data_IF_730558137864
#
_entry.id   IF_730558137864
#
_cell.length_a   1.000
_cell.length_b   1.000
_cell.length_c   1.000
_cell.angle_alpha   90.00
_cell.angle_beta   90.00
_cell.angle_gamma   90.00
#
_symmetry.space_group_name_H-M   'P 1'
#
loop_
_entity.id
_entity.type
_entity.pdbx_description
1 polymer ?
#
# COMPACT_ATOMS: atom_id res chain seq x y z
N UNK A 1 -15.01 42.66 20.90
CA UNK A 1 -15.16 42.75 20.12
C UNK A 1 -14.21 41.87 18.91
N UNK A 2 -13.21 42.11 18.77
CA UNK A 2 -12.29 41.35 18.07
C UNK A 2 -12.41 39.98 17.88
N UNK A 3 -12.38 39.73 18.93
CA UNK A 3 -12.43 37.53 18.83
C UNK A 3 -13.84 37.19 18.47
N UNK A 4 -14.97 37.95 18.16
CA UNK A 4 -16.27 37.54 17.82
C UNK A 4 -16.06 38.74 15.77
N UNK A 5 -15.54 39.03 15.68
CA UNK A 5 -15.01 39.18 14.18
C UNK A 5 -14.34 38.00 13.88
N UNK A 6 -13.46 37.24 14.56
CA UNK A 6 -13.01 35.74 13.94
C UNK A 6 -13.89 35.03 13.91
N UNK A 7 -14.79 34.61 15.13
CA UNK A 7 -15.83 34.06 14.84
C UNK A 7 -17.17 34.02 13.52
N UNK A 8 -17.53 35.19 13.47
CA UNK A 8 -18.41 35.96 12.25
C UNK A 8 -17.60 35.21 10.84
N UNK A 9 -16.53 35.82 10.43
CA UNK A 9 -16.34 35.18 9.50
C UNK A 9 -15.92 33.53 9.22
N UNK A 10 -16.59 32.70 10.84
CA UNK A 10 -16.69 31.26 10.21
C UNK A 10 -17.94 30.89 9.99
N UNK A 11 -18.75 31.50 8.70
CA UNK A 11 -20.00 31.14 8.21
C UNK A 11 -19.60 29.82 7.76
N UNK A 12 -20.14 28.79 8.41
CA UNK A 12 -20.22 27.70 7.92
C UNK A 12 -21.07 26.92 6.68
N UNK A 13 -21.57 28.16 6.15
CA UNK A 13 -22.01 28.60 4.91
C UNK A 13 -20.94 28.47 3.71
N UNK A 14 -20.17 28.63 3.88
CA UNK A 14 -19.17 27.83 2.72
C UNK A 14 -17.98 26.56 3.08
N UNK A 15 -18.68 25.50 3.67
CA UNK A 15 -18.20 24.31 4.02
C UNK A 15 -17.54 23.65 2.56
N UNK A 16 -18.04 23.56 1.64
CA UNK A 16 -17.16 23.51 -0.06
C UNK A 16 -15.82 24.00 0.51
N UNK A 17 -15.24 24.86 0.23
CA UNK A 17 -14.41 25.31 0.14
C UNK A 17 -12.91 24.88 1.19
N UNK A 18 -14.01 24.57 2.57
CA UNK A 18 -12.66 24.22 3.68
C UNK A 18 -12.70 22.28 3.09
N UNK A 19 -13.63 21.88 3.07
CA UNK A 19 -13.83 20.18 2.35
C UNK A 19 -12.69 20.19 1.33
N UNK A 20 -12.69 21.24 0.18
CA UNK A 20 -11.99 20.76 -0.50
C UNK A 20 -10.42 21.28 -0.54
N UNK A 21 -10.05 22.21 0.89
CA UNK A 21 -9.09 22.51 1.13
C UNK A 21 -8.60 21.44 2.10
N UNK A 22 -9.01 20.43 2.95
CA UNK A 22 -8.85 19.42 3.06
C UNK A 22 -8.44 17.84 2.63
N UNK A 23 -9.45 17.98 1.60
CA UNK A 23 -8.95 17.30 0.41
C UNK A 23 -7.40 17.30 -0.35
N UNK A 24 -6.96 18.76 -0.75
CA UNK A 24 -6.14 18.88 -1.19
C UNK A 24 -4.65 18.54 -0.41
N UNK A 25 -5.18 19.00 0.77
CA UNK A 25 -4.36 18.89 2.27
C UNK A 25 -3.89 17.76 2.11
N UNK A 26 -5.04 16.97 2.41
CA UNK A 26 -4.52 15.31 2.06
C UNK A 26 -3.65 14.91 1.36
N UNK A 27 -3.92 14.72 0.48
CA UNK A 27 -3.44 14.14 -1.31
C UNK A 27 -1.86 14.55 -1.07
N UNK A 28 -1.80 15.82 -0.83
CA UNK A 28 -0.39 16.65 -0.05
C UNK A 28 0.13 16.04 0.98
N UNK A 29 0.06 15.91 2.12
CA UNK A 29 0.49 15.51 3.07
C UNK A 29 0.72 13.89 2.97
N UNK A 30 -0.20 13.39 2.51
CA UNK A 30 -0.16 11.51 2.17
C UNK A 30 1.46 11.14 2.01
N UNK A 31 1.71 12.03 1.43
CA UNK A 31 3.32 11.80 0.91
C UNK A 31 4.72 12.44 1.66
N UNK A 32 4.37 12.97 2.83
CA UNK A 32 5.03 14.14 3.68
C UNK A 32 5.05 14.24 5.53
N UNK A 33 3.89 14.10 5.16
CA UNK A 33 3.43 14.06 6.55
C UNK A 33 2.12 13.35 7.47
N UNK A 34 2.48 12.36 8.24
CA UNK A 34 1.74 11.41 8.74
C UNK A 34 0.48 12.37 9.48
N UNK A 35 0.95 13.29 10.00
CA UNK A 35 0.63 14.14 11.17
C UNK A 35 -0.53 15.05 10.22
N UNK A 36 0.10 15.77 9.41
CA UNK A 36 -0.90 16.76 8.58
C UNK A 36 -1.55 15.27 7.33
N UNK A 37 -1.66 14.34 7.33
CA UNK A 37 -2.59 13.54 6.72
C UNK A 37 -3.42 13.32 7.73
N UNK A 38 -2.98 12.60 8.81
CA UNK A 38 -4.48 12.14 9.85
C UNK A 38 -5.34 13.53 10.31
N UNK A 39 -4.69 15.12 10.20
CA UNK A 39 -5.74 15.84 10.53
C UNK A 39 -6.40 16.29 9.48
N UNK A 40 -5.80 15.97 8.45
CA UNK A 40 -6.73 15.95 7.07
C UNK A 40 -7.74 15.37 6.97
N UNK A 41 -7.72 14.18 6.95
CA UNK A 41 -8.70 13.05 7.15
C UNK A 41 -9.68 13.38 8.55
N UNK A 42 -9.44 13.58 9.47
CA UNK A 42 -10.11 13.86 10.41
C UNK A 42 -11.36 15.34 10.23
N UNK A 43 -10.63 16.45 9.65
CA UNK A 43 -11.51 17.63 9.35
C UNK A 43 -12.34 16.79 8.17
N UNK A 44 -11.73 16.09 6.91
CA UNK A 44 -13.20 15.23 5.92
C UNK A 44 -14.26 15.05 6.32
N UNK A 45 -13.47 14.00 7.93
CA UNK A 45 -14.54 13.71 8.43
C UNK A 45 -15.68 14.18 9.40
N UNK A 46 -15.02 15.23 9.91
CA UNK A 46 -16.08 16.35 10.84
C UNK A 46 -16.57 17.26 9.70
N UNK A 47 -16.24 17.48 9.03
CA UNK A 47 -16.89 18.26 7.73
C UNK A 47 -18.35 17.92 6.66
N UNK A 48 -17.86 16.20 6.75
CA UNK A 48 -18.80 15.92 6.05
C UNK A 48 -19.84 15.15 6.62
N UNK A 49 -19.42 14.55 8.34
CA UNK A 49 -20.83 14.54 9.42
C UNK A 49 -21.46 15.72 9.58
N UNK A 50 -20.96 17.08 9.69
CA UNK A 50 -21.60 17.76 9.75
C UNK A 50 -22.85 18.46 8.64
N UNK A 51 -22.44 17.88 7.04
CA UNK A 51 -22.96 17.81 6.02
C UNK A 51 -23.87 17.00 6.30
N UNK A 52 -23.61 15.66 6.86
CA UNK A 52 -24.96 14.61 6.93
C UNK A 52 -26.00 14.89 7.34
N UNK A 53 -25.41 15.58 9.06
CA UNK A 53 -26.94 15.89 9.65
C UNK A 53 -27.73 17.19 9.30
N UNK A 54 -27.24 18.00 8.33
CA UNK A 54 -27.63 19.46 8.08
C UNK A 54 -28.57 18.85 6.42
N UNK A 55 -27.81 18.31 5.66
CA UNK A 55 -28.30 17.96 4.20
C UNK A 55 -28.89 16.43 4.36
N UNK A 56 -30.18 16.00 4.52
CA UNK A 56 -30.54 14.66 4.51
C UNK A 56 -30.03 14.05 3.37
N UNK A 57 -28.61 13.73 3.00
CA UNK A 57 -28.27 12.81 2.04
C UNK A 57 -26.95 13.31 1.84
N UNK A 58 -25.71 12.82 2.01
CA UNK A 58 -24.69 12.45 1.29
C UNK A 58 -24.02 10.86 1.42
N UNK A 59 -24.42 9.98 1.67
CA UNK A 59 -24.45 8.81 1.56
C UNK A 59 -24.33 8.21 0.29
N UNK A 60 -23.36 7.91 0.27
CA UNK A 60 -22.62 7.22 -0.97
C UNK A 60 -22.73 6.04 -0.50
N UNK A 61 -23.67 5.30 -1.22
CA UNK A 61 -24.62 3.73 -1.36
C UNK A 61 -23.49 2.90 -2.17
N UNK A 62 -22.78 2.60 -1.52
CA UNK A 62 -21.59 1.35 -2.79
C UNK A 62 -21.74 -0.04 -1.34
N UNK A 63 -21.88 -1.16 -2.49
CA UNK A 63 -21.46 -2.60 -1.35
C UNK A 63 -20.50 -2.77 -0.50
N UNK A 64 -19.12 -2.41 -1.35
CA UNK A 64 -18.07 -2.39 -1.10
C UNK A 64 -17.90 -1.78 0.94
N UNK A 65 -18.73 -1.12 1.11
CA UNK A 65 -18.93 -0.48 2.65
C UNK A 65 -19.31 -1.57 3.62
N UNK A 66 -19.79 -2.67 3.43
CA UNK A 66 -19.87 -4.01 4.24
C UNK A 66 -18.99 -4.95 4.83
N UNK A 67 -17.91 -5.03 3.52
CA UNK A 67 -17.14 -5.68 3.84
C UNK A 67 -15.85 -4.89 4.90
N UNK A 68 -15.86 -3.65 4.48
CA UNK A 68 -15.10 -2.26 5.16
C UNK A 68 -15.56 -2.46 6.56
N UNK A 69 -16.78 -2.37 6.69
CA UNK A 69 -17.76 -2.36 8.72
C UNK A 69 -17.20 -3.58 9.51
N UNK A 70 -17.93 -4.61 8.58
CA UNK A 70 -17.16 -6.32 9.16
C UNK A 70 -16.22 -6.27 9.44
N UNK A 71 -15.01 -5.81 8.45
CA UNK A 71 -13.49 -5.93 9.20
C UNK A 71 -13.20 -5.19 10.34
N UNK A 72 -14.03 -3.86 10.28
CA UNK A 72 -13.75 -2.72 11.51
C UNK A 72 -14.09 -3.04 12.61
N UNK A 73 -15.30 -3.68 12.59
CA UNK A 73 -15.67 -4.29 13.68
C UNK A 73 -15.50 -5.66 14.25
N UNK A 74 -15.06 -6.37 13.42
CA UNK A 74 -14.13 -7.84 13.62
C UNK A 74 -12.75 -7.40 14.40
N UNK A 75 -11.94 -6.48 13.86
CA UNK A 75 -10.26 -6.06 14.64
C UNK A 75 -10.79 -5.64 16.19
N UNK A 76 -11.63 -5.10 16.39
CA UNK A 76 -12.05 -5.21 17.86
C UNK A 76 -12.93 -6.17 18.78
N UNK A 77 -13.85 -6.66 17.96
CA UNK A 77 -14.44 -8.22 18.56
C UNK A 77 -13.41 -8.82 18.64
N UNK A 78 -12.30 -9.20 17.96
CA UNK A 78 -11.25 -10.48 17.89
C UNK A 78 -10.57 -10.24 19.15
N UNK A 79 -10.51 -8.66 19.65
CA UNK A 79 -9.67 -8.56 20.64
C UNK A 79 -10.33 -8.91 21.90
N UNK A 80 -11.65 -8.74 22.09
CA UNK A 80 -12.47 -8.63 23.03
C UNK A 80 -12.69 -9.87 23.39
N UNK A 81 -13.20 -10.63 22.75
CA UNK A 81 -13.19 -12.62 22.72
C UNK A 81 -12.68 -12.94 22.68
N UNK A 82 -10.68 -12.99 22.87
CA UNK A 82 -9.75 -13.30 23.12
C UNK A 82 -9.02 -13.09 25.00
N UNK A 83 -9.82 -11.90 25.20
CA UNK A 83 -9.17 -11.74 26.55
C UNK A 83 -8.22 -11.70 27.53
N UNK A 84 -7.21 -11.81 26.22
CA UNK A 84 -5.68 -11.35 27.31
C UNK A 84 -5.64 -10.23 27.60
N UNK A 85 -4.57 -10.66 29.38
CA UNK A 85 -4.57 -9.46 30.38
C UNK A 85 -3.61 -8.21 29.80
N UNK A 86 -4.05 -7.18 29.97
CA UNK A 86 -3.28 -5.53 29.76
C UNK A 86 -3.67 -5.47 28.38
N UNK A 87 -4.35 -5.65 27.86
CA UNK A 87 -4.57 -5.33 26.25
C UNK A 87 -5.83 -4.37 25.67
N UNK A 88 -5.20 -3.05 25.47
CA UNK A 88 -6.52 -2.46 24.89
C UNK A 88 -7.30 -3.03 24.01
N UNK A 89 -8.24 -3.78 23.59
CA UNK A 89 -9.17 -4.20 21.84
C UNK A 89 -9.62 -2.87 21.64
N UNK A 90 -9.78 -1.29 21.82
CA UNK A 90 -10.09 -0.54 20.97
C UNK A 90 -8.79 0.33 20.43
N UNK A 91 -7.59 -0.38 20.64
CA UNK A 91 -6.20 -0.22 19.90
C UNK A 91 -6.36 -0.06 18.74
N UNK A 92 -7.03 -1.91 18.40
CA UNK A 92 -7.57 -1.50 17.03
C UNK A 92 -8.20 -1.00 16.14
N UNK A 93 -9.54 0.13 17.00
CA UNK A 93 -10.08 0.94 16.56
C UNK A 93 -9.08 2.33 16.26
N UNK A 94 -8.00 2.86 16.59
CA UNK A 94 -7.35 3.81 16.45
C UNK A 94 -6.41 3.27 15.41
N UNK A 95 -5.95 2.02 14.64
CA UNK A 95 -5.66 1.77 13.52
C UNK A 95 -6.19 2.02 12.29
N UNK A 96 -7.29 1.52 12.32
CA UNK A 96 -8.27 1.01 11.29
C UNK A 96 -9.70 2.26 11.06
N UNK A 97 -9.13 3.19 11.91
CA UNK A 97 -10.54 4.56 11.93
C UNK A 97 -10.43 5.23 10.30
N UNK A 98 -9.53 5.08 9.97
CA UNK A 98 -9.61 5.17 8.57
C UNK A 98 -10.04 4.62 7.28
N UNK A 99 -10.49 3.58 7.25
CA UNK A 99 -10.81 2.36 6.69
C UNK A 99 -12.23 3.05 5.80
N UNK A 100 -12.84 3.94 6.68
CA UNK A 100 -14.35 4.37 5.62
C UNK A 100 -14.01 5.88 4.56
N UNK A 101 -12.77 6.51 4.86
CA UNK A 101 -12.21 7.26 4.10
C UNK A 101 -12.28 7.13 2.75
N UNK A 102 -12.62 6.01 2.12
CA UNK A 102 -12.99 6.10 0.58
C UNK A 102 -14.24 6.35 0.40
N UNK A 103 -14.82 5.97 1.22
CA UNK A 103 -16.56 6.53 0.75
C UNK A 103 -16.81 8.14 1.16
N UNK A 104 -16.10 8.37 1.98
CA UNK A 104 -16.26 10.23 2.03
C UNK A 104 -15.68 10.95 1.12
N UNK A 105 -14.30 10.31 0.66
CA UNK A 105 -13.65 10.89 -0.80
C UNK A 105 -14.36 10.70 -2.00
N UNK A 106 -15.26 9.60 -1.92
CA UNK A 106 -15.80 9.53 -3.15
C UNK A 106 -16.80 10.39 -3.48
N UNK A 107 -17.13 11.16 -2.58
CA UNK A 107 -18.28 12.24 -2.57
C UNK A 107 -17.20 13.56 -2.42
N UNK A 108 -16.77 13.75 -1.77
CA UNK A 108 -16.13 14.68 -0.99
C UNK A 108 -15.08 15.49 -2.55
N UNK A 109 -14.83 14.58 -3.48
CA UNK A 109 -14.01 14.71 -4.57
C UNK A 109 -15.15 15.87 -5.29
N UNK A 110 -16.08 15.87 -5.50
CA UNK A 110 -17.15 16.52 -6.38
C UNK A 110 -16.99 18.21 -5.72
N UNK A 111 -16.68 18.26 -5.07
CA UNK A 111 -16.24 19.99 -4.32
C UNK A 111 -14.64 20.23 -5.01
N UNK A 112 -13.79 19.34 -5.41
CA UNK A 112 -12.61 20.22 -5.81
C UNK A 112 -12.30 19.54 -7.65
N UNK A 113 -11.17 20.07 -7.80
CA UNK A 113 -10.97 19.92 -9.56
C UNK A 113 -10.09 18.74 -9.52
N UNK A 114 -10.75 17.55 -9.66
CA UNK A 114 -9.75 16.43 -9.84
C UNK A 114 -8.87 15.99 -10.54
N UNK A 115 -8.43 17.02 -11.49
CA UNK A 115 -7.02 17.43 -12.29
C UNK A 115 -5.98 17.51 -11.33
N UNK A 116 -6.62 18.78 -10.89
CA UNK A 116 -5.45 19.48 -9.91
C UNK A 116 -5.15 18.77 -8.59
N UNK A 117 -6.11 17.91 -8.52
CA UNK A 117 -5.91 17.00 -7.19
C UNK A 117 -4.77 15.67 -6.84
N UNK A 118 -5.03 15.54 -8.38
CA UNK A 118 -4.45 14.27 -8.73
C UNK A 118 -2.98 14.49 -8.87
N UNK A 119 -2.75 16.21 -9.46
CA UNK A 119 -1.13 16.97 -9.56
C UNK A 119 -0.73 17.64 -8.36
N UNK A 120 -1.45 17.36 -7.20
CA UNK A 120 -1.62 17.79 -5.88
C UNK A 120 -0.97 16.58 -5.06
N UNK A 121 -1.12 15.24 -5.42
CA UNK A 121 -0.34 13.57 -5.00
C UNK A 121 0.60 13.77 -5.71
N UNK A 122 1.07 14.16 -7.53
CA UNK A 122 1.93 13.71 -7.78
C UNK A 122 3.03 14.73 -7.96
N UNK A 123 2.87 15.85 -7.41
CA UNK A 123 3.99 16.72 -7.47
C UNK A 123 5.20 16.22 -6.09
N UNK A 124 4.24 15.83 -4.78
CA UNK A 124 5.29 15.61 -3.49
C UNK A 124 5.42 14.25 -3.66
N UNK A 125 5.15 13.29 -4.19
CA UNK A 125 5.32 11.40 -4.75
C UNK A 125 6.37 11.77 -5.95
N UNK A 126 6.81 12.72 -6.76
CA UNK A 126 8.05 12.57 -7.72
C UNK A 126 9.00 13.62 -7.02
N UNK A 127 9.18 14.31 -5.93
CA UNK A 127 9.80 14.74 -4.78
C UNK A 127 10.27 13.75 -4.18
N UNK A 128 9.63 13.55 -3.69
CA UNK A 128 10.15 11.95 -2.62
C UNK A 128 10.58 10.77 -3.46
N UNK A 129 10.40 10.27 -4.68
CA UNK A 129 10.69 9.17 -5.46
C UNK A 129 12.45 9.81 -5.93
N UNK A 130 12.61 11.24 -6.43
CA UNK A 130 13.88 11.50 -6.82
C UNK A 130 14.79 11.71 -5.59
N UNK A 131 13.77 12.05 -4.59
CA UNK A 131 15.20 11.85 -2.90
C UNK A 131 15.73 10.24 -2.58
N UNK A 132 14.39 9.44 -2.88
CA UNK A 132 14.72 7.75 -2.54
C UNK A 132 15.65 7.56 -3.38
N UNK A 133 15.89 7.78 -4.47
CA UNK A 133 16.48 7.48 -5.69
C UNK A 133 18.03 8.08 -5.47
N UNK A 134 18.39 9.62 -4.84
CA UNK A 134 19.22 9.86 -4.64
C UNK A 134 19.72 9.13 -2.84
N UNK A 135 19.09 9.28 -2.01
CA UNK A 135 19.23 8.30 -0.87
C UNK A 135 20.08 6.70 -1.39
N UNK A 136 19.81 6.16 -2.53
CA UNK A 136 20.51 4.75 -2.98
C UNK A 136 21.30 4.54 -3.28
N UNK A 137 21.96 5.98 -4.12
CA UNK A 137 23.35 6.24 -4.47
C UNK A 137 24.67 6.58 -3.47
N UNK A 138 23.85 7.68 -2.79
CA UNK A 138 24.62 8.91 -1.74
C UNK A 138 24.61 8.23 -0.43
N UNK A 139 23.69 7.65 0.07
CA UNK A 139 23.03 7.41 1.70
C UNK A 139 22.42 8.64 2.27
N UNK A 140 22.19 10.04 0.93
CA UNK A 140 21.64 11.57 1.56
C UNK A 140 20.33 11.04 2.52
N UNK A 141 20.88 11.42 3.83
CA UNK A 141 19.68 11.89 4.73
C UNK A 141 19.52 13.07 5.22
N UNK A 142 19.02 14.19 4.27
CA UNK A 142 18.87 15.39 3.90
C UNK A 142 17.73 16.13 5.70
N UNK A 143 16.94 15.23 5.69
CA UNK A 143 15.61 15.39 6.12
C UNK A 143 15.66 15.78 7.71
N UNK A 144 16.62 14.78 8.07
CA UNK A 144 16.99 14.07 10.02
C UNK A 144 18.68 14.39 9.85
N UNK A 145 18.75 14.67 11.46
CA UNK A 145 20.27 15.41 11.82
C UNK A 145 20.54 14.41 11.67
N UNK A 146 22.64 14.45 11.67
CA UNK A 146 23.22 13.54 12.22
C UNK A 146 22.65 12.17 12.92
N UNK A 147 22.42 12.14 14.16
CA UNK A 147 22.10 11.37 15.24
C UNK A 147 20.45 10.80 14.88
N UNK A 148 19.81 11.39 14.06
CA UNK A 148 18.53 10.77 13.62
C UNK A 148 18.59 9.81 12.17
N UNK A 149 19.95 9.59 11.73
CA UNK A 149 19.31 9.50 10.35
C UNK A 149 18.94 7.84 9.75
N UNK A 150 18.45 7.97 9.28
CA UNK A 150 17.62 6.32 8.65
C UNK A 150 17.89 5.95 7.71
N UNK A 151 19.01 6.47 7.54
CA UNK A 151 19.79 5.36 5.68
C UNK A 151 20.40 4.05 6.60
N UNK A 152 20.35 3.10 5.62
CA UNK A 152 20.45 1.80 5.89
C UNK A 152 21.35 1.36 4.82
N UNK A 153 23.20 1.27 4.76
CA UNK A 153 23.69 0.89 3.68
C UNK A 153 23.30 -0.85 3.52
N UNK A 154 23.19 -1.25 2.04
CA UNK A 154 22.67 -2.92 1.88
C UNK A 154 23.87 -3.24 1.13
N UNK A 155 24.43 -2.68 0.46
CA UNK A 155 25.66 -3.35 -0.10
C UNK A 155 26.74 -1.98 -0.60
N UNK A 156 28.20 -3.02 -0.73
CA UNK A 156 29.13 -1.96 -0.90
C UNK A 156 30.10 -2.91 -1.78
N UNK A 157 29.90 -2.58 -3.37
CA UNK A 157 30.85 -3.24 -4.10
C UNK A 157 32.56 -3.04 -4.30
N UNK A 158 33.44 -4.32 -4.59
CA UNK A 158 34.53 -4.51 -4.84
C UNK A 158 35.21 -3.26 -4.86
N UNK A 159 34.87 -2.73 -5.60
CA UNK A 159 35.45 -1.26 -5.75
C UNK A 159 35.26 0.10 -4.78
N UNK A 160 35.08 -0.17 -4.08
CA UNK A 160 34.17 0.49 -2.29
C UNK A 160 32.57 1.45 -2.74
N UNK A 161 32.40 1.46 -4.52
CA UNK A 161 31.02 2.12 -4.31
C UNK A 161 30.17 1.22 -3.48
N UNK A 162 29.14 2.13 -2.52
CA UNK A 162 28.01 2.11 -1.90
C UNK A 162 26.53 2.35 -2.33
N UNK A 163 25.91 1.26 -1.75
CA UNK A 163 24.43 1.12 -2.04
C UNK A 163 23.61 1.51 -0.90
N UNK A 164 22.36 2.67 -0.92
CA UNK A 164 21.35 2.32 0.33
C UNK A 164 20.19 1.98 -0.19
N UNK A 165 19.21 1.69 0.81
CA UNK A 165 17.91 1.30 0.39
C UNK A 165 17.06 2.76 0.36
N UNK A 166 16.88 3.18 -0.75
CA UNK A 166 15.83 4.56 -1.17
C UNK A 166 14.64 4.35 -0.03
N UNK A 167 14.78 5.35 0.57
CA UNK A 167 13.23 5.76 2.30
C UNK A 167 12.18 7.12 1.70
N UNK A 168 13.40 7.78 0.73
CA UNK A 168 12.43 9.18 0.35
C UNK A 168 12.40 9.89 1.68
N UNK A 169 11.10 10.39 2.17
CA UNK A 169 11.28 10.69 3.72
C UNK A 169 10.36 10.03 4.36
N UNK A 170 10.17 9.04 4.08
CA UNK A 170 9.69 7.18 5.34
C UNK A 170 10.59 7.04 6.00
N UNK A 171 10.16 6.26 7.08
CA UNK A 171 11.04 5.66 7.88
C UNK A 171 11.73 4.39 7.34
N UNK A 172 10.81 3.63 6.61
CA UNK A 172 10.87 2.37 6.27
C UNK A 172 11.33 1.71 4.82
N UNK A 173 12.32 1.35 4.38
CA UNK A 173 12.09 1.34 2.64
C UNK A 173 11.10 0.61 2.26
N UNK A 174 10.45 -1.04 2.74
CA UNK A 174 9.31 -1.46 2.35
C UNK A 174 8.41 -0.45 2.48
N UNK A 175 7.90 0.83 3.62
CA UNK A 175 6.76 2.10 3.43
C UNK A 175 6.56 2.95 1.89
N UNK A 176 7.91 3.04 1.53
CA UNK A 176 8.79 3.84 0.38
C UNK A 176 8.34 3.05 -0.79
N UNK A 177 8.47 1.66 -0.80
CA UNK A 177 8.04 1.01 -1.85
C UNK A 177 6.88 0.64 -2.36
N UNK A 178 6.14 0.36 -1.20
CA UNK A 178 4.98 -0.21 -1.11
C UNK A 178 4.08 1.44 -1.52
N UNK A 179 3.90 2.46 -0.93
CA UNK A 179 3.40 3.53 -1.62
C UNK A 179 3.89 3.68 -3.18
N UNK A 180 5.42 3.62 -3.68
CA UNK A 180 5.27 4.08 -5.04
C UNK A 180 4.65 3.20 -5.61
N UNK A 181 4.67 1.27 -5.33
CA UNK A 181 4.00 0.18 -6.19
C UNK A 181 2.62 0.42 -6.49
N UNK A 182 2.10 1.32 -5.35
CA UNK A 182 0.62 1.28 -5.41
C UNK A 182 0.03 2.46 -6.24
N UNK A 183 0.65 3.35 -6.55
CA UNK A 183 0.49 4.87 -7.50
C UNK A 183 1.57 4.75 -8.44
N UNK A 184 2.41 4.33 -8.48
CA UNK A 184 2.97 4.72 -9.83
C UNK A 184 2.29 4.52 -11.46
N UNK A 185 1.37 3.00 -11.53
CA UNK A 185 0.46 2.99 -12.41
C UNK A 185 -0.37 3.93 -12.93
N UNK A 186 -1.23 4.51 -11.77
CA UNK A 186 -2.16 5.41 -12.32
C UNK A 186 -1.25 6.63 -12.87
N UNK A 187 -0.38 7.46 -12.74
CA UNK A 187 0.24 8.48 -13.40
C UNK A 187 0.98 7.61 -14.37
N UNK A 188 1.47 6.45 -14.99
CA UNK A 188 2.00 5.65 -15.90
C UNK A 188 0.63 5.52 -16.75
N UNK A 189 -0.40 5.44 -16.61
CA UNK A 189 -1.87 5.09 -17.51
C UNK A 189 -2.69 6.65 -17.87
N UNK A 190 -2.20 7.82 -16.75
CA UNK A 190 -2.41 9.12 -17.26
C UNK A 190 -1.72 9.29 -18.47
N UNK A 191 -0.50 8.62 -19.16
CA UNK A 191 -0.16 8.88 -20.75
C UNK A 191 -0.49 8.75 -21.18
N UNK A 192 -1.85 8.08 -20.82
CA UNK A 192 -2.68 7.71 -22.36
C UNK A 192 -3.70 8.31 -22.44
N UNK A 193 -4.15 9.25 -21.94
CA UNK A 193 -5.60 9.71 -21.96
C UNK A 193 -5.33 10.92 -22.72
N UNK A 194 -6.78 10.61 -23.67
CA UNK A 194 -6.82 11.52 -25.16
C UNK A 194 -7.11 12.69 -24.85
N UNK A 195 -7.77 13.43 -23.84
CA UNK A 195 -8.32 14.50 -23.41
C UNK A 195 -7.15 15.41 -22.13
N UNK A 196 -5.79 14.71 -22.20
CA UNK A 196 -4.89 15.47 -21.48
C UNK A 196 -3.65 15.90 -22.68
N UNK A 197 -3.46 17.44 -22.41
CA UNK A 197 -2.38 17.99 -23.52
C UNK A 197 -0.95 16.70 -23.55
N UNK A 198 -0.35 16.87 -24.56
CA UNK A 198 0.91 16.17 -24.67
C UNK A 198 1.91 16.41 -23.65
N UNK A 199 2.04 17.73 -23.08
CA UNK A 199 2.98 17.93 -22.00
C UNK A 199 2.44 17.82 -20.96
N UNK A 200 1.61 17.56 -20.13
CA UNK A 200 1.22 16.92 -19.45
C UNK A 200 1.20 15.24 -19.31
N UNK A 201 0.85 14.56 -20.23
CA UNK A 201 1.19 13.57 -20.70
C UNK A 201 2.78 13.22 -20.65
N UNK A 202 3.44 13.47 -21.21
CA UNK A 202 4.68 13.40 -20.80
C UNK A 202 4.97 13.90 -19.58
N UNK A 203 5.05 14.52 -18.73
CA UNK A 203 5.33 15.18 -17.77
C UNK A 203 4.68 13.46 -16.13
N UNK A 204 3.28 13.14 -16.59
CA UNK A 204 3.42 12.13 -15.92
C UNK A 204 3.82 10.92 -16.12
N UNK A 205 4.41 10.95 -17.50
CA UNK A 205 5.07 9.37 -17.67
C UNK A 205 7.01 9.21 -17.41
N UNK A 206 7.52 10.86 -17.81
CA UNK A 206 8.50 10.98 -16.68
C UNK A 206 8.39 10.73 -15.26
N UNK A 207 7.33 11.54 -15.02
CA UNK A 207 7.00 11.11 -13.28
C UNK A 207 6.69 9.73 -12.78
N UNK A 208 5.92 8.78 -13.81
CA UNK A 208 5.95 7.77 -13.35
C UNK A 208 7.23 6.63 -13.55
N UNK A 209 7.95 6.94 -14.63
CA UNK A 209 9.30 6.34 -14.68
C UNK A 209 10.20 6.77 -13.10
N UNK A 210 10.32 7.59 -12.78
CA UNK A 210 10.77 7.86 -11.83
C UNK A 210 10.34 7.37 -10.34
N UNK A 211 9.30 7.61 -10.07
CA UNK A 211 8.23 6.47 -8.79
C UNK A 211 8.47 5.13 -9.11
N UNK A 212 8.70 4.69 -10.47
CA UNK A 212 9.37 2.97 -10.59
C UNK A 212 10.45 2.87 -10.22
N UNK A 213 11.65 3.75 -10.36
CA UNK A 213 12.84 3.73 -10.55
C UNK A 213 13.17 3.76 -8.90
N UNK A 214 12.61 4.87 -8.43
CA UNK A 214 12.54 5.07 -6.73
C UNK A 214 11.72 3.48 -6.09
N UNK A 215 10.61 2.75 -6.41
CA UNK A 215 10.38 1.71 -6.14
C UNK A 215 11.19 1.03 -6.31
N UNK A 216 12.10 0.48 -7.06
CA UNK A 216 13.16 -0.60 -7.72
C UNK A 216 14.03 -0.10 -6.31
N UNK A 217 14.27 1.13 -5.87
CA UNK A 217 15.72 1.97 -5.45
C UNK A 217 15.49 1.26 -3.60
N UNK A 218 14.10 1.10 -3.99
CA UNK A 218 13.37 0.55 -2.39
C UNK A 218 14.37 -0.65 -1.45
N UNK A 219 14.77 -1.23 -3.10
CA UNK A 219 15.53 -2.99 -2.59
C UNK A 219 14.37 -3.67 -2.28
N UNK A 220 12.72 -3.02 -2.51
CA UNK A 220 12.20 -4.45 -1.43
C UNK A 220 11.81 -5.69 -2.69
N UNK A 221 12.19 -6.79 -2.41
CA UNK A 221 11.94 -8.34 -3.20
C UNK A 221 10.20 -8.12 -3.72
N UNK A 222 9.88 -8.10 -2.68
CA UNK A 222 8.01 -7.76 -2.66
C UNK A 222 8.03 -7.03 -3.37
N UNK A 223 8.10 -5.76 -3.23
CA UNK A 223 8.15 -4.47 -4.44
C UNK A 223 8.09 -4.77 -5.75
N UNK A 224 9.77 -5.68 -6.15
CA UNK A 224 9.82 -5.75 -7.44
C UNK A 224 8.90 -6.86 -7.89
N UNK A 225 8.27 -8.06 -7.35
CA UNK A 225 7.14 -9.23 -7.82
C UNK A 225 6.26 -8.28 -8.04
N UNK A 226 5.82 -7.77 -7.12
CA UNK A 226 4.12 -6.54 -6.88
C UNK A 226 4.38 -5.63 -8.43
N UNK A 227 5.76 -5.22 -8.85
CA UNK A 227 5.49 -3.97 -10.07
C UNK A 227 5.45 -5.21 -11.41
N UNK A 228 6.10 -6.37 -11.51
CA UNK A 228 6.01 -7.25 -12.55
C UNK A 228 4.46 -7.30 -12.76
N UNK A 229 3.53 -7.83 -11.58
CA UNK A 229 2.25 -7.85 -11.64
C UNK A 229 1.70 -6.67 -12.24
N UNK A 230 2.21 -5.41 -11.86
CA UNK A 230 1.75 -4.29 -12.64
C UNK A 230 2.07 -4.23 -13.70
N UNK A 231 3.16 -4.74 -14.48
CA UNK A 231 3.55 -4.92 -15.87
C UNK A 231 2.82 -5.81 -16.47
N UNK A 232 2.20 -7.48 -16.37
CA UNK A 232 1.18 -8.19 -16.51
C UNK A 232 0.01 -7.68 -16.76
N UNK A 233 -0.41 -6.49 -15.86
CA UNK A 233 -1.86 -6.22 -15.76
C UNK A 233 -1.73 -5.05 -17.28
N UNK A 234 -0.65 -3.63 -17.35
CA UNK A 234 -0.84 -3.29 -18.59
C UNK A 234 -0.40 -3.76 -19.48
N UNK A 235 0.17 -5.29 -19.90
CA UNK A 235 0.43 -6.05 -21.00
C UNK A 235 -0.57 -6.32 -21.63
N UNK A 236 -1.63 -6.98 -20.33
CA UNK A 236 -3.08 -7.32 -20.37
C UNK A 236 -3.90 -6.40 -21.18
N UNK A 237 -3.94 -4.91 -20.86
CA UNK A 237 -4.50 -3.66 -21.23
C UNK A 237 -3.95 -3.66 -23.01
N UNK A 238 -3.09 -3.44 -23.06
CA UNK A 238 -2.41 -3.13 -23.98
C UNK A 238 -3.11 -4.57 -25.31
N UNK A 239 -2.86 -6.23 -25.03
CA UNK A 239 -3.28 -6.95 -25.66
C UNK A 239 -3.36 -7.98 -24.61
N UNK A 240 -4.62 -8.93 -24.75
CA UNK A 240 -5.09 -9.89 -24.35
C UNK A 240 -4.24 -11.44 -24.08
N UNK A 241 -3.67 -11.22 -25.73
CA UNK A 241 -2.85 -12.03 -26.33
C UNK A 241 -1.12 -11.57 -25.47
N UNK A 242 -0.69 -11.14 -25.57
CA UNK A 242 0.76 -10.02 -25.00
C UNK A 242 0.67 -10.62 -23.38
N UNK A 243 -0.59 -10.39 -23.17
CA UNK A 243 -0.75 -10.70 -21.52
C UNK A 243 -0.97 -12.46 -20.72
N UNK A 244 -1.37 -13.00 -22.17
CA UNK A 244 -1.84 -14.62 -22.23
C UNK A 244 0.18 -15.01 -22.26
N UNK A 245 0.75 -14.52 -23.58
CA UNK A 245 2.09 -15.01 -23.69
C UNK A 245 2.87 -14.67 -22.54
N UNK A 246 2.76 -13.64 -21.89
CA UNK A 246 3.38 -13.11 -21.14
C UNK A 246 3.70 -13.62 -19.47
N UNK A 247 2.35 -14.34 -19.28
CA UNK A 247 1.79 -14.92 -18.88
C UNK A 247 2.48 -16.91 -18.51
N UNK A 248 2.45 -17.29 -19.98
CA UNK A 248 3.09 -18.47 -20.21
C UNK A 248 4.33 -18.75 -19.92
N UNK A 249 5.20 -17.56 -20.46
CA UNK A 249 6.51 -17.55 -20.87
C UNK A 249 7.19 -16.98 -18.93
N UNK A 250 6.53 -16.19 -18.12
CA UNK A 250 6.56 -15.93 -17.10
C UNK A 250 6.57 -16.99 -15.87
N UNK A 251 5.45 -18.46 -16.20
CA UNK A 251 5.42 -19.55 -15.51
C UNK A 251 6.46 -20.63 -15.99
N UNK A 252 6.51 -20.54 -17.30
CA UNK A 252 7.83 -21.17 -17.95
C UNK A 252 9.37 -21.08 -16.96
N UNK A 253 9.32 -20.10 -16.91
CA UNK A 253 10.90 -19.09 -16.75
C UNK A 253 10.94 -19.09 -15.17
N UNK A 254 9.71 -18.78 -14.57
CA UNK A 254 9.97 -19.20 -12.59
C UNK A 254 9.90 -21.15 -12.77
N UNK A 255 9.40 -21.77 -13.26
CA UNK A 255 9.25 -22.90 -12.97
C UNK A 255 10.80 -23.24 -13.17
N UNK A 256 10.99 -23.24 -14.47
CA UNK A 256 12.79 -23.73 -14.98
C UNK A 256 13.68 -22.99 -13.69
N UNK A 257 13.62 -21.51 -12.98
CA UNK A 257 14.41 -21.08 -12.22
C UNK A 257 14.15 -22.02 -11.45
N UNK A 258 12.93 -22.57 -10.59
CA UNK A 258 12.44 -23.39 -9.56
C UNK A 258 13.20 -24.49 -9.23
N UNK A 259 13.17 -24.66 -10.51
CA UNK A 259 14.09 -26.21 -10.57
C UNK A 259 15.59 -25.91 -10.32
N UNK A 260 15.90 -25.01 -10.96
CA UNK A 260 17.54 -24.78 -10.88
C UNK A 260 17.75 -24.49 -9.02
N UNK A 261 16.71 -23.67 -8.65
CA UNK A 261 16.93 -23.47 -7.18
C UNK A 261 17.10 -24.62 -6.13
N UNK A 262 15.93 -25.50 -6.71
CA UNK A 262 15.98 -26.84 -6.54
C UNK A 262 17.17 -28.17 -6.85
N UNK A 263 17.85 -27.99 -7.75
CA UNK A 263 19.33 -28.48 -7.96
C UNK A 263 20.40 -28.03 -7.58
N UNK A 264 20.19 -26.71 -7.29
CA UNK A 264 21.42 -26.19 -6.16
C UNK A 264 22.60 -25.30 -7.14
N UNK A 265 21.90 -25.40 -8.63
CA UNK A 265 22.84 -24.68 -9.50
C UNK A 265 22.95 -22.84 -9.12
N UNK A 266 22.16 -22.68 -8.59
CA UNK A 266 22.02 -20.50 -8.45
C UNK A 266 23.42 -20.10 -7.52
N UNK A 267 24.14 -21.06 -6.83
CA UNK A 267 25.28 -20.29 -6.17
C UNK A 267 25.87 -19.72 -6.76
N UNK A 268 26.33 -19.68 -8.12
CA UNK A 268 27.31 -19.28 -8.92
C UNK A 268 26.82 -17.77 -9.85
N UNK A 269 25.33 -17.43 -9.74
CA UNK A 269 24.68 -16.59 -10.10
C UNK A 269 25.15 -15.16 -10.33
N UNK A 270 25.89 -15.24 -9.29
CA UNK A 270 26.27 -13.46 -8.73
C UNK A 270 27.29 -13.51 -9.99
N UNK A 271 27.25 -13.32 -11.33
CA UNK A 271 27.53 -13.00 -12.65
C UNK A 271 28.06 -11.17 -12.24
N UNK A 272 27.76 -10.19 -11.26
CA UNK A 272 27.99 -8.64 -11.28
C UNK A 272 27.95 -8.09 -9.87
N UNK A 273 28.90 -7.36 -9.43
CA UNK A 273 29.27 -6.70 -8.51
C UNK A 273 28.43 -5.28 -8.41
N UNK A 274 27.19 -5.77 -8.07
CA UNK A 274 26.01 -4.78 -7.81
C UNK A 274 24.29 -5.12 -7.03
N UNK A 275 24.48 -3.99 -6.17
CA UNK A 275 23.18 -4.21 -5.22
C UNK A 275 21.92 -5.07 -5.80
N UNK A 276 21.43 -4.77 -7.32
CA UNK A 276 20.06 -5.19 -7.56
C UNK A 276 20.41 -6.39 -8.20
N UNK A 277 21.27 -7.09 -8.76
CA UNK A 277 21.97 -8.45 -8.53
C UNK A 277 21.95 -9.16 -7.65
N UNK A 278 22.55 -8.42 -6.48
CA UNK A 278 22.91 -9.00 -4.87
C UNK A 278 21.31 -9.49 -4.43
N UNK A 279 20.60 -8.53 -4.67
CA UNK A 279 19.03 -8.49 -4.34
C UNK A 279 18.11 -9.45 -5.09
N UNK A 280 18.54 -9.57 -6.40
CA UNK A 280 18.04 -10.64 -7.29
C UNK A 280 18.40 -12.02 -6.57
N UNK A 281 20.10 -11.93 -6.78
CA UNK A 281 20.13 -13.67 -6.13
C UNK A 281 19.99 -13.83 -4.60
N UNK A 282 19.76 -13.29 -3.37
CA UNK A 282 19.08 -13.08 -2.27
C UNK A 282 17.96 -13.34 -2.22
N UNK A 283 17.01 -13.05 -3.16
CA UNK A 283 15.47 -13.43 -3.82
C UNK A 283 15.10 -15.12 -3.77
N UNK A 284 16.10 -15.80 -4.37
CA UNK A 284 16.20 -17.00 -4.47
C UNK A 284 17.28 -17.90 -4.13
N UNK A 285 17.84 -17.43 -2.86
CA UNK A 285 18.45 -18.01 -1.80
C UNK A 285 17.48 -18.66 -0.57
N UNK A 286 17.15 -19.57 -0.55
CA UNK A 286 16.50 -20.40 0.62
C UNK A 286 16.81 -19.99 1.85
N UNK A 287 18.41 -20.00 2.12
CA UNK A 287 18.90 -19.36 3.76
C UNK A 287 18.42 -18.38 3.75
N UNK A 288 18.65 -17.39 2.55
CA UNK A 288 18.42 -15.78 2.91
C UNK A 288 16.66 -15.53 2.97
N UNK A 289 15.92 -16.39 3.15
CA UNK A 289 14.43 -16.38 2.90
C UNK A 289 13.82 -17.37 4.08
N UNK A 290 14.96 -18.15 5.27
CA UNK A 290 14.77 -19.41 6.27
C UNK A 290 13.61 -18.46 7.42
N UNK A 291 13.75 -17.34 7.39
CA UNK A 291 13.36 -16.15 8.34
C UNK A 291 11.91 -16.30 8.31
N UNK A 292 11.36 -15.90 6.82
CA UNK A 292 10.56 -16.05 6.49
C UNK A 292 9.38 -16.96 6.47
N UNK A 293 9.92 -18.35 6.02
CA UNK A 293 9.14 -19.72 5.69
C UNK A 293 9.39 -20.30 7.20
N UNK A 294 9.99 -20.00 8.35
CA UNK A 294 9.68 -20.24 9.74
C UNK A 294 8.39 -19.53 9.89
N UNK A 295 8.79 -18.17 10.06
CA UNK A 295 7.71 -16.69 10.21
C UNK A 295 6.29 -17.14 9.97
N UNK A 296 6.09 -18.38 8.38
CA UNK A 296 4.88 -18.38 7.98
C UNK A 296 4.47 -19.51 8.78
N UNK A 297 4.95 -20.63 8.91
CA UNK A 297 5.17 -21.88 9.23
C UNK A 297 4.46 -21.39 10.80
N UNK A 298 5.17 -20.93 12.12
CA UNK A 298 4.28 -20.05 13.28
C UNK A 298 3.51 -19.47 13.18
N UNK A 299 3.11 -18.32 11.80
CA UNK A 299 1.67 -17.86 11.66
C UNK A 299 0.52 -19.05 11.52
N UNK A 300 1.01 -20.57 10.60
CA UNK A 300 0.08 -21.57 10.13
C UNK A 300 -0.34 -22.16 11.29
N UNK A 301 0.45 -22.46 12.14
CA UNK A 301 0.49 -22.88 13.54
C UNK A 301 -0.63 -22.08 14.69
N UNK A 302 -0.31 -20.95 14.24
CA UNK A 302 -1.52 -19.89 15.43
C UNK A 302 -2.40 -19.88 14.89
N UNK A 303 -2.86 -20.08 13.45
CA UNK A 303 -3.89 -20.02 12.71
C UNK A 303 -4.93 -21.35 12.88
N UNK A 304 -4.42 -21.88 13.08
CA UNK A 304 -4.85 -23.39 13.90
C UNK A 304 -5.57 -23.82 15.53
N UNK A 305 -4.90 -23.01 16.04
CA UNK A 305 -5.23 -22.86 17.41
C UNK A 305 -6.46 -21.34 17.50
N UNK A 306 -6.30 -20.68 16.44
CA UNK A 306 -7.20 -19.30 16.96
C UNK A 306 -7.93 -19.05 16.03
N UNK A 307 -8.33 -20.12 14.99
CA UNK A 307 -9.30 -20.45 13.56
C UNK A 307 -10.35 -18.72 13.52
N UNK A 308 -11.11 -19.00 14.21
CA UNK A 308 -12.55 -18.18 14.39
C UNK A 308 -11.97 -16.75 14.36
N UNK A 309 -11.70 -16.51 15.71
CA UNK A 309 -11.67 -15.26 16.20
C UNK A 309 -10.15 -14.72 16.42
N UNK A 310 -8.94 -14.98 15.55
CA UNK A 310 -7.55 -14.98 15.61
C UNK A 310 -7.10 -14.52 17.15
N UNK A 311 -6.48 -13.53 16.91
CA UNK A 311 -5.24 -13.49 18.56
C UNK A 311 -6.02 -12.00 18.92
N UNK A 312 -6.24 -11.11 18.30
CA UNK A 312 -6.31 -10.05 18.37
C UNK A 312 -5.06 -8.67 18.08
N UNK A 313 -5.47 -7.73 17.15
CA UNK A 313 -4.47 -6.56 16.85
C UNK A 313 -3.41 -6.61 17.67
N UNK A 314 -2.11 -6.72 17.69
CA UNK A 314 -1.18 -6.18 18.65
C UNK A 314 -0.72 -7.57 19.42
N UNK A 315 -1.52 -8.32 19.71
CA UNK A 315 -0.96 -9.90 20.54
C UNK A 315 -0.17 -10.43 20.12
N UNK A 316 0.53 -10.65 18.67
CA UNK A 316 1.31 -11.24 18.19
C UNK A 316 2.65 -11.00 19.28
N UNK A 317 3.37 -10.20 20.18
CA UNK A 317 4.35 -10.34 20.74
C UNK A 317 3.94 -11.43 22.35
N UNK A 318 2.76 -11.79 23.10
CA UNK A 318 1.76 -12.30 24.12
C UNK A 318 1.99 -13.67 23.33
N UNK A 319 1.46 -13.77 22.48
CA UNK A 319 1.17 -15.39 22.07
C UNK A 319 2.58 -16.12 20.95
N UNK A 320 2.77 -15.10 20.21
CA UNK A 320 3.33 -16.21 19.21
C UNK A 320 4.87 -16.45 19.47
N UNK A 321 5.18 -16.49 20.28
CA UNK A 321 6.68 -16.88 21.30
C UNK A 321 6.31 -18.30 21.25
N UNK A 322 5.34 -19.02 21.76
CA UNK A 322 4.42 -20.14 21.69
C UNK A 322 5.10 -20.66 21.06
N UNK A 323 5.32 -20.68 19.40
CA UNK A 323 5.23 -21.27 18.15
C UNK A 323 6.16 -20.74 17.70
N UNK A 324 6.78 -19.41 18.09
CA UNK A 324 8.41 -19.07 17.96
C UNK A 324 9.52 -20.12 17.86
N UNK A 325 9.78 -20.20 19.39
CA UNK A 325 10.25 -20.80 20.06
C UNK A 325 11.10 -22.08 19.71
N UNK A 326 9.89 -23.27 19.70
CA UNK A 326 10.16 -24.85 18.80
C UNK A 326 10.38 -24.54 17.80
N UNK A 327 9.90 -23.66 16.74
CA UNK A 327 10.78 -23.75 16.11
C UNK A 327 11.91 -23.06 15.49
N UNK A 328 12.23 -22.52 15.98
CA UNK A 328 13.52 -21.68 16.18
C UNK A 328 14.39 -22.80 16.44
N UNK A 329 14.34 -23.49 17.85
CA UNK A 329 15.04 -24.33 18.53
C UNK A 329 15.24 -25.85 17.23
N UNK A 330 13.92 -26.33 16.90
CA UNK A 330 14.09 -27.20 16.01
C UNK A 330 14.41 -26.92 14.84
N UNK A 331 14.72 -26.08 13.97
CA UNK A 331 15.74 -25.87 12.88
C UNK A 331 17.00 -25.06 12.96
N UNK A 332 17.35 -25.24 14.61
CA UNK A 332 19.11 -24.56 14.76
C UNK A 332 18.97 -23.47 13.89
N UNK A 333 17.67 -22.37 14.32
CA UNK A 333 17.70 -21.13 13.31
C UNK A 333 17.45 -19.97 14.70
N UNK A 334 18.24 -19.10 14.22
CA UNK A 334 18.20 -17.66 15.03
C UNK A 334 17.49 -16.25 14.04
N UNK A 335 16.22 -16.05 14.78
CA UNK A 335 15.20 -15.05 13.72
C UNK A 335 15.99 -13.79 13.97
N UNK A 336 16.00 -12.81 12.90
CA UNK A 336 16.55 -11.70 13.03
C UNK A 336 15.61 -10.59 13.38
N UNK A 337 14.46 -11.31 14.09
CA UNK A 337 13.54 -10.06 14.47
C UNK A 337 12.53 -10.67 15.67
N UNK A 338 11.91 -10.19 16.15
CA UNK A 338 11.42 -10.56 17.39
C UNK A 338 9.90 -11.04 16.80
N UNK A 339 9.25 -11.73 17.77
CA UNK A 339 8.04 -12.61 17.21
C UNK A 339 7.05 -11.02 17.09
N UNK A 340 7.27 -10.20 17.44
CA UNK A 340 5.96 -9.04 17.84
C UNK A 340 5.99 -8.60 16.28
N UNK A 341 7.53 -8.75 15.14
CA UNK A 341 7.47 -8.20 13.88
C UNK A 341 5.99 -8.36 13.30
N UNK A 342 5.41 -9.74 13.40
CA UNK A 342 4.43 -10.52 12.68
C UNK A 342 5.01 -11.40 12.04
N UNK A 343 4.15 -11.95 11.16
CA UNK A 343 4.53 -13.41 9.92
C UNK A 343 5.18 -12.51 8.71
N UNK A 344 5.85 -11.06 7.81
CA UNK A 344 5.39 -10.73 7.40
C UNK A 344 4.95 -11.29 6.05
N UNK A 345 3.23 -11.47 6.26
CA UNK A 345 2.86 -11.49 5.01
C UNK A 345 1.12 -11.73 5.33
N UNK A 346 0.22 -10.60 5.07
CA UNK A 346 -0.29 -10.25 5.11
C UNK A 346 -1.83 -10.57 5.51
N UNK A 347 -1.74 -12.11 4.77
CA UNK A 347 -2.66 -12.88 4.14
C UNK A 347 -3.22 -13.66 5.52
N UNK A 348 -2.00 -14.41 6.00
CA UNK A 348 -1.51 -15.38 7.49
C UNK A 348 -1.45 -14.24 8.67
N UNK A 349 -1.28 -13.29 8.65
CA UNK A 349 -1.04 -12.23 9.47
C UNK A 349 -2.21 -11.41 9.71
N UNK A 350 -3.44 -11.24 9.01
CA UNK A 350 -4.88 -10.66 9.12
C UNK A 350 -5.98 -11.95 9.05
N UNK A 351 -5.27 -13.41 8.99
CA UNK A 351 -6.52 -14.61 9.51
C UNK A 351 -6.03 -14.91 11.25
N UNK A 352 -4.68 -14.94 11.17
CA UNK A 352 -3.88 -14.69 12.54
C UNK A 352 -4.22 -13.76 13.47
N UNK A 353 -4.58 -12.26 13.27
CA UNK A 353 -4.62 -12.07 13.71
C UNK A 353 -6.67 -11.41 14.17
N UNK A 354 -7.22 -11.81 13.23
CA UNK A 354 -8.82 -11.56 13.44
C UNK A 354 -9.91 -12.67 12.76
N UNK A 355 -8.99 -13.34 12.81
CA UNK A 355 -10.06 -14.79 12.52
C UNK A 355 -10.41 -15.37 10.89
N UNK A 356 -11.17 -16.10 10.40
CA UNK A 356 -11.50 -16.58 9.28
C UNK A 356 -12.36 -15.39 8.67
N UNK A 357 -13.36 -14.89 9.64
CA UNK A 357 -14.56 -13.68 9.69
C UNK A 357 -13.62 -12.85 9.27
N UNK A 358 -12.50 -11.79 10.28
CA UNK A 358 -11.64 -11.03 9.51
C UNK A 358 -11.08 -10.96 8.62
N UNK A 359 -10.62 -11.77 8.19
CA UNK A 359 -10.02 -12.04 6.44
C UNK A 359 -10.09 -12.02 5.40
N UNK A 360 -11.46 -12.88 5.68
CA UNK A 360 -12.49 -13.10 4.51
C UNK A 360 -13.32 -11.61 4.05
N UNK A 361 -13.81 -10.75 5.46
CA UNK A 361 -13.94 -9.37 5.72
C UNK A 361 -13.10 -8.49 4.34
N UNK A 362 -11.43 -8.37 4.55
CA UNK A 362 -10.12 -8.05 4.11
C UNK A 362 -10.50 -8.53 3.02
N UNK A 363 -10.29 -9.87 2.14
CA UNK A 363 -10.51 -9.84 1.33
C UNK A 363 -11.66 -9.60 0.22
N UNK A 364 -12.76 -9.37 0.97
CA UNK A 364 -14.35 -8.79 0.36
C UNK A 364 -13.59 -7.12 0.23
N UNK A 365 -12.82 -6.55 0.58
CA UNK A 365 -12.47 -5.67 0.84
C UNK A 365 -12.09 -5.00 -0.54
N UNK A 366 -10.96 -5.92 -0.62
CA UNK A 366 -9.62 -6.05 -1.40
C UNK A 366 -10.52 -6.78 -3.13
N UNK A 367 -10.73 -7.60 -3.11
CA UNK A 367 -11.03 -8.39 -4.26
C UNK A 367 -12.63 -7.47 -4.51
N UNK A 368 -13.26 -7.23 -4.06
CA UNK A 368 -14.41 -6.23 -4.41
C UNK A 368 -14.13 -4.86 -5.17
N UNK A 369 -12.77 -4.21 -4.55
CA UNK A 369 -12.23 -3.13 -5.14
C UNK A 369 -12.16 -3.65 -6.64
N UNK A 370 -11.14 -4.64 -6.85
CA UNK A 370 -10.94 -4.88 -8.11
C UNK A 370 -12.12 -5.40 -9.42
N UNK A 371 -13.30 -5.62 -8.88
CA UNK A 371 -14.37 -6.39 -9.29
C UNK A 371 -14.89 -5.04 -9.79
N UNK A 372 -15.03 -4.21 -8.69
CA UNK A 372 -15.73 -2.85 -9.10
C UNK A 372 -14.59 -2.15 -10.47
N UNK A 373 -13.83 -2.01 -10.35
CA UNK A 373 -12.60 -2.24 -11.56
C UNK A 373 -13.11 -2.50 -12.69
N UNK A 374 -13.23 -3.66 -12.95
CA UNK A 374 -13.12 -4.78 -13.88
C UNK A 374 -14.52 -4.56 -14.22
N UNK A 375 -15.60 -4.18 -13.47
CA UNK A 375 -16.62 -3.94 -14.19
C UNK A 375 -17.10 -2.53 -14.36
N UNK A 376 -16.32 -1.39 -13.84
CA UNK A 376 -16.64 -0.39 -14.38
C UNK A 376 -15.90 -0.09 -15.33
N UNK A 377 -14.72 -0.88 -16.30
CA UNK A 377 -13.86 -0.83 -16.95
C UNK A 377 -14.65 -0.87 -18.14
N UNK A 378 -15.98 -2.11 -18.10
CA UNK A 378 -16.49 -2.24 -19.41
C UNK A 378 -17.30 -0.82 -19.88
N UNK A 379 -17.62 0.02 -18.79
CA UNK A 379 -19.10 1.34 -19.21
C UNK A 379 -17.71 2.67 -20.05
N UNK A 380 -16.32 2.42 -20.00
CA UNK A 380 -15.27 3.55 -19.71
C UNK A 380 -14.54 3.60 -21.26
N UNK A 381 -13.89 4.07 -21.85
CA UNK A 381 -13.10 3.78 -22.86
C UNK A 381 -11.75 3.83 -22.05
N UNK A 382 -11.15 3.24 -22.47
CA UNK A 382 -9.51 2.34 -22.09
C UNK A 382 -8.54 3.89 -21.59
N UNK A 383 -9.03 4.89 -23.15
CA UNK A 383 -7.93 5.77 -22.64
C UNK A 383 -8.62 7.47 -22.54
N UNK A 384 -9.34 7.18 -21.53
CA UNK A 384 -10.61 7.80 -20.92
C UNK A 384 -9.92 8.49 -19.57
N UNK A 385 -9.96 9.55 -18.65
CA UNK A 385 -9.59 9.93 -17.78
C UNK A 385 -9.87 8.60 -16.30
N UNK A 386 -11.29 8.84 -16.74
CA UNK A 386 -12.12 7.32 -15.91
C UNK A 386 -11.17 6.03 -15.70
N UNK A 387 -11.03 5.53 -17.46
CA UNK A 387 -10.15 4.25 -17.59
C UNK A 387 -8.96 4.72 -17.15
N UNK A 388 -8.41 5.33 -16.97
CA UNK A 388 -6.76 5.81 -16.20
C UNK A 388 -6.61 5.63 -14.88
N UNK A 389 -7.72 5.97 -14.21
CA UNK A 389 -8.05 5.60 -12.74
C UNK A 389 -8.16 4.38 -12.12
N UNK A 390 -9.03 4.10 -13.22
CA UNK A 390 -9.70 2.11 -12.82
C UNK A 390 -8.87 1.55 -13.27
N UNK A 391 -8.02 1.40 -14.28
CA UNK A 391 -7.26 0.55 -14.72
C UNK A 391 -5.61 0.86 -13.80
N UNK A 392 -5.48 2.06 -13.36
CA UNK A 392 -4.38 2.66 -12.36
C UNK A 392 -5.08 1.71 -10.95
N UNK A 393 -6.06 1.47 -10.02
CA UNK A 393 -6.49 1.34 -9.45
C UNK A 393 -6.65 -0.73 -9.69
N UNK A 394 -6.53 -1.08 -10.21
CA UNK A 394 -6.72 -2.56 -10.72
C UNK A 394 -5.13 -2.69 -10.65
N UNK A 395 -4.38 -2.25 -11.59
CA UNK A 395 -2.99 -2.58 -11.00
C UNK A 395 -2.13 -2.36 -10.07
N UNK A 396 -2.18 -1.31 -9.59
CA UNK A 396 -1.42 -0.56 -8.47
C UNK A 396 -2.07 -1.54 -7.22
N UNK A 397 -3.69 -1.89 -6.87
CA UNK A 397 -3.86 -2.99 -5.89
C UNK A 397 -3.77 -4.41 -6.36
N UNK A 398 -3.64 -4.76 -7.20
CA UNK A 398 -3.24 -6.30 -7.74
C UNK A 398 -1.66 -6.34 -7.59
N UNK A 399 -1.10 -5.58 -7.67
CA UNK A 399 1.16 -5.21 -7.62
C UNK A 399 1.10 -5.48 -6.21
N UNK A 400 0.36 -4.65 -5.16
CA UNK A 400 0.09 -4.27 -4.02
C UNK A 400 -0.29 -5.70 -3.43
N UNK A 401 -1.08 -6.44 -3.95
CA UNK A 401 -1.68 -8.08 -3.07
C UNK A 401 -0.27 -9.52 -3.50
N UNK A 402 0.11 -9.03 -4.46
CA UNK A 402 1.44 -9.42 -4.70
C UNK A 402 2.34 -9.41 -3.94
N UNK A 403 3.01 -8.36 -3.71
CA UNK A 403 3.91 -7.63 -2.23
C UNK A 403 3.35 -8.18 -0.91
N UNK A 404 2.06 -8.20 -1.04
CA UNK A 404 1.75 -8.37 0.62
C UNK A 404 1.64 -10.04 1.03
N UNK A 405 1.72 -11.19 -0.17
CA UNK A 405 2.35 -11.94 0.25
C UNK A 405 3.86 -12.20 1.15
N UNK A 406 4.33 -11.31 0.74
CA UNK A 406 6.00 -11.39 1.43
C UNK A 406 6.07 -10.13 2.15
N UNK A 407 5.20 -9.42 2.59
CA UNK A 407 4.99 -8.04 3.89
C UNK A 407 3.44 -7.85 4.16
N UNK A 408 3.97 -7.21 5.26
CA UNK A 408 2.65 -6.93 6.05
C UNK A 408 2.34 -5.29 5.49
N UNK A 409 2.50 -4.87 4.57
CA UNK A 409 2.66 -3.50 4.43
C UNK A 409 0.88 -2.88 4.61
N UNK A 410 -0.75 -3.71 4.57
CA UNK A 410 -1.15 -2.84 4.67
C UNK A 410 -1.66 -2.53 6.30
N UNK A 411 -0.38 -2.91 7.14
CA UNK A 411 -0.54 -2.43 8.82
C UNK A 411 0.12 -1.31 8.88
N UNK A 412 1.14 -0.43 7.88
CA UNK A 412 1.37 0.79 7.93
C UNK A 412 0.29 1.51 7.20
N UNK A 413 0.22 2.71 7.80
CA UNK A 413 -0.69 3.81 8.27
C UNK A 413 -0.68 4.21 6.98
N UNK A 414 0.60 4.50 6.19
CA UNK A 414 1.21 5.57 5.14
C UNK A 414 0.57 4.94 4.13
N UNK A 415 0.96 3.07 3.66
CA UNK A 415 0.48 2.34 2.72
C UNK A 415 -0.66 1.82 2.99
N UNK A 416 -1.36 2.07 3.90
CA UNK A 416 -3.06 2.05 3.80
C UNK A 416 -3.69 3.34 3.55
N UNK A 417 -3.39 4.52 3.77
CA UNK A 417 -3.75 5.67 3.65
C UNK A 417 -3.84 5.93 2.38
N UNK A 418 -2.55 5.56 0.95
CA UNK A 418 -2.44 5.46 -0.40
C UNK A 418 -3.46 4.74 -0.90
N UNK A 419 -3.58 3.12 -0.31
CA UNK A 419 -4.44 2.24 -0.79
C UNK A 419 -5.71 2.78 -0.82
N UNK A 420 -6.10 3.38 0.62
CA UNK A 420 -7.52 3.94 0.93
C UNK A 420 -8.17 5.43 -0.18
N UNK A 421 -6.63 6.23 -0.32
CA UNK A 421 -7.00 7.17 -1.37
C UNK A 421 -7.29 6.92 -2.82
N UNK A 422 -6.89 5.95 -3.21
CA UNK A 422 -7.19 5.11 -4.46
C UNK A 422 -8.05 4.88 -4.60
N UNK A 423 -8.89 3.79 -3.57
CA UNK A 423 -9.84 2.88 -3.71
C UNK A 423 -10.74 4.72 -3.46
N UNK A 424 -10.87 5.47 -2.84
CA UNK A 424 -11.84 6.50 -3.12
C UNK A 424 -11.61 7.13 -4.40
N UNK A 425 -10.47 7.36 -4.98
CA UNK A 425 -10.48 7.81 -6.21
C UNK A 425 -11.22 6.55 -7.27
N UNK A 426 -11.48 5.72 -7.07
CA UNK A 426 -12.39 4.26 -7.72
C UNK A 426 -13.62 4.61 -8.03
N UNK A 427 -14.27 4.77 -6.41
CA UNK A 427 -15.52 4.47 -6.22
C UNK A 427 -15.83 6.28 -6.26
N UNK A 428 -14.80 6.97 -6.78
CA UNK A 428 -15.63 8.46 -7.22
C UNK A 428 -15.81 8.47 -8.56
N UNK A 429 -15.51 7.76 -9.56
CA UNK A 429 -15.41 7.17 -11.08
C UNK A 429 -16.87 6.20 -10.44
N UNK A 430 -17.04 5.47 -9.95
CA UNK A 430 -17.89 4.64 -9.85
C UNK A 430 -19.33 5.76 -9.81
N UNK A 431 -19.30 6.42 -8.61
CA UNK A 431 -20.14 7.35 -8.40
C UNK A 431 -20.85 7.88 -9.33
N UNK A 432 -19.62 8.89 -10.45
CA UNK A 432 -19.77 9.25 -11.91
C UNK A 432 -20.69 8.85 -12.57
N UNK A 433 -20.09 7.63 -12.64
CA UNK A 433 -20.62 6.56 -13.86
C UNK A 433 -22.20 6.03 -13.55
N UNK A 434 -23.27 6.14 -12.57
CA UNK A 434 -24.24 5.99 -12.21
C UNK A 434 -24.94 7.33 -12.03
N UNK A 435 -24.66 8.39 -11.70
CA UNK A 435 -25.35 9.49 -11.75
C UNK A 435 -24.77 10.61 -12.72
#
# INVERSE_FOLDING_TARGET
MMVAKFWANWSLTDSSNYLGFFIYAHFVFSTFSIAGSEASIFFIYLISLWRFTRKKGLGYQHWLIWPVIIYMNLTVLSGYFNGYPGIDHLFSAQTNWRLLLPFVIAIAILEVEQQKLIRFLFVPLLLVSLYGIIQYFTGADWLRSPERRLTTLYYTASDGTQFFHGKGNFTHHLTYGGYLLLLFPLFSLLTTVKGLSTKWRWFYGLGSLVMLVGAISSLGRSIWLGILMVFWILLFRISKILGIVSLIIGLGLGGWIFQQILSGETKDWQIRDNALVQRLTSALDVTANKDRLLMWDSGVQGIQDHLLWGIGYGNDKNVMDRYWIPLAEKNNHRFNNSASAGVHNIYLQTWLNYGIIGFLAYLGIVFGLLLTCILSLRRVESTSWEGAILWGGLAGVSGFMVAGVFENNFRDGEVQTAFLMLMGLVLHQVYRLRN
#
